data_IF_764591025609
#
_entry.id   IF_764591025609
#
_cell.length_a   1.000
_cell.length_b   1.000
_cell.length_c   1.000
_cell.angle_alpha   90.00
_cell.angle_beta   90.00
_cell.angle_gamma   90.00
#
_symmetry.space_group_name_H-M   'P 1'
#
loop_
_entity.id
_entity.type
_entity.pdbx_description
1 polymer ?
#
# COMPACT_ATOMS: atom_id res chain seq x y z
N UNK A 1 36.21 64.63 -27.89
CA UNK A 1 35.18 64.18 -26.56
C UNK A 1 34.34 63.00 -26.83
N UNK A 2 34.52 61.52 -26.89
CA UNK A 2 33.51 60.31 -27.65
C UNK A 2 32.48 60.20 -26.83
N UNK A 3 31.68 60.17 -26.87
CA UNK A 3 30.14 59.20 -25.98
C UNK A 3 29.97 58.06 -27.05
N UNK A 4 30.36 57.17 -25.89
CA UNK A 4 29.86 56.03 -26.32
C UNK A 4 28.43 55.45 -25.41
N UNK A 5 27.56 54.99 -25.93
CA UNK A 5 25.90 54.62 -25.77
C UNK A 5 26.39 53.17 -24.96
N UNK A 6 25.83 53.46 -24.02
CA UNK A 6 25.88 52.17 -23.18
C UNK A 6 24.77 51.00 -23.42
N UNK A 7 25.26 49.97 -23.93
CA UNK A 7 24.39 49.00 -23.76
C UNK A 7 23.36 48.59 -23.06
N UNK A 8 22.22 47.78 -22.92
CA UNK A 8 21.48 47.83 -21.58
C UNK A 8 22.17 46.15 -21.52
N UNK A 9 22.23 45.79 -20.21
CA UNK A 9 22.10 44.55 -19.40
C UNK A 9 21.70 43.48 -20.65
N UNK A 10 21.66 42.71 -20.92
CA UNK A 10 20.60 41.55 -20.89
C UNK A 10 20.09 40.87 -20.06
N UNK A 11 18.40 40.76 -19.98
CA UNK A 11 17.68 40.87 -19.04
C UNK A 11 18.13 39.31 -18.88
N UNK A 12 18.49 38.90 -17.69
CA UNK A 12 18.90 38.02 -17.00
C UNK A 12 17.25 36.94 -16.69
N UNK A 13 16.74 36.33 -16.94
CA UNK A 13 15.87 35.75 -17.09
C UNK A 13 14.86 35.57 -15.39
N UNK A 14 14.30 36.31 -15.62
CA UNK A 14 12.99 36.15 -14.14
C UNK A 14 12.89 34.71 -14.28
N UNK A 15 13.28 34.49 -13.23
CA UNK A 15 12.87 32.96 -12.67
C UNK A 15 11.29 33.04 -12.64
N UNK A 16 10.61 32.12 -13.63
CA UNK A 16 9.30 32.28 -12.88
C UNK A 16 8.78 31.97 -11.41
N UNK A 17 8.12 32.76 -11.15
CA UNK A 17 7.79 33.22 -9.66
C UNK A 17 6.96 31.69 -9.82
N UNK A 18 7.26 31.52 -8.39
CA UNK A 18 6.82 29.87 -8.16
C UNK A 18 5.27 29.65 -8.26
N UNK A 19 4.62 30.69 -7.71
CA UNK A 19 3.25 30.92 -8.38
C UNK A 19 2.67 30.83 -9.98
N UNK A 20 3.75 31.18 -10.79
CA UNK A 20 3.56 31.10 -12.32
C UNK A 20 3.30 29.56 -12.58
N UNK A 21 4.50 29.39 -11.95
CA UNK A 21 4.93 27.25 -12.26
C UNK A 21 3.95 26.92 -11.77
N UNK A 22 3.51 26.70 -10.55
CA UNK A 22 2.34 26.23 -9.70
C UNK A 22 0.88 26.42 -10.69
N UNK A 23 0.61 27.34 -11.01
CA UNK A 23 -0.79 27.68 -11.91
C UNK A 23 -0.59 27.14 -13.09
N UNK A 24 0.22 26.95 -13.78
CA UNK A 24 0.66 25.93 -15.23
C UNK A 24 0.48 24.30 -14.47
N UNK A 25 1.01 23.85 -13.65
CA UNK A 25 0.92 22.50 -13.24
C UNK A 25 -0.83 22.57 -12.86
N UNK A 26 -1.68 23.71 -12.04
CA UNK A 26 -3.07 22.87 -11.77
C UNK A 26 -3.87 23.24 -13.14
N UNK A 27 -3.47 24.04 -13.78
CA UNK A 27 -3.94 24.08 -15.38
C UNK A 27 -3.75 22.47 -16.11
N UNK A 28 -2.92 22.31 -15.77
CA UNK A 28 -2.52 20.33 -16.46
C UNK A 28 -3.31 19.80 -16.13
N UNK A 29 -2.93 19.67 -14.14
CA UNK A 29 -3.99 18.84 -13.71
C UNK A 29 -5.50 18.52 -13.82
N UNK A 30 -5.81 20.02 -14.10
CA UNK A 30 -7.58 20.15 -14.74
C UNK A 30 -7.79 19.93 -15.63
N UNK A 31 -6.74 19.90 -16.74
CA UNK A 31 -7.23 19.67 -18.11
C UNK A 31 -7.20 18.63 -18.76
N UNK A 32 -6.20 17.49 -18.53
CA UNK A 32 -4.81 16.27 -18.96
C UNK A 32 -5.83 14.84 -18.67
N UNK A 33 -6.16 13.99 -19.11
CA UNK A 33 -7.01 12.57 -18.86
C UNK A 33 -6.13 12.10 -17.93
N UNK A 34 -6.79 11.16 -16.95
CA UNK A 34 -6.13 10.46 -15.80
C UNK A 34 -4.67 9.40 -16.51
N UNK A 35 -5.16 8.92 -17.80
CA UNK A 35 -4.52 8.36 -18.51
C UNK A 35 -2.85 9.00 -18.98
N UNK A 36 -3.09 10.42 -19.49
CA UNK A 36 -1.81 10.85 -19.95
C UNK A 36 -1.29 11.43 -18.61
N UNK A 37 -2.16 11.86 -17.52
CA UNK A 37 -1.08 12.59 -15.97
C UNK A 37 -0.58 10.94 -16.03
N UNK A 38 -0.63 10.21 -15.97
CA UNK A 38 -0.21 8.85 -15.48
C UNK A 38 1.38 8.45 -16.47
N UNK A 39 1.15 8.82 -17.79
CA UNK A 39 1.84 8.75 -18.65
C UNK A 39 3.03 9.84 -18.26
N UNK A 40 2.71 11.19 -17.95
CA UNK A 40 3.50 11.78 -18.06
C UNK A 40 4.07 12.04 -16.62
N UNK A 41 3.62 11.30 -15.76
CA UNK A 41 4.45 11.26 -13.90
C UNK A 41 5.48 9.95 -14.54
N UNK A 42 5.04 9.30 -15.30
CA UNK A 42 6.15 7.93 -15.51
C UNK A 42 7.07 8.34 -16.12
N UNK A 43 7.24 9.65 -17.41
CA UNK A 43 8.31 10.18 -17.83
C UNK A 43 8.98 11.31 -17.07
N UNK A 44 8.22 11.48 -15.93
CA UNK A 44 8.83 12.66 -14.84
C UNK A 44 10.34 11.86 -14.25
N UNK A 45 9.16 10.83 -13.36
CA UNK A 45 9.81 9.98 -12.55
C UNK A 45 10.84 9.21 -13.59
N UNK A 46 11.06 8.62 -14.51
CA UNK A 46 12.34 7.90 -14.95
C UNK A 46 13.30 8.65 -15.99
N UNK A 47 12.95 9.89 -15.82
CA UNK A 47 14.27 11.50 -16.05
C UNK A 47 14.53 11.74 -15.56
N UNK A 48 14.12 11.75 -13.84
CA UNK A 48 14.38 12.45 -12.57
C UNK A 48 15.47 11.78 -11.92
N UNK A 49 16.69 12.59 -10.84
CA UNK A 49 17.51 11.41 -10.10
C UNK A 49 16.62 10.78 -9.03
N UNK A 50 17.34 9.89 -8.92
CA UNK A 50 16.74 8.89 -7.27
C UNK A 50 16.74 9.70 -6.35
N UNK A 51 17.11 11.08 -5.66
CA UNK A 51 16.86 11.61 -4.79
C UNK A 51 15.27 12.64 -4.81
N UNK A 52 14.85 12.64 -6.17
CA UNK A 52 13.20 13.48 -6.55
C UNK A 52 12.44 12.08 -6.70
N UNK A 53 12.46 10.96 -7.21
CA UNK A 53 11.87 9.57 -7.41
C UNK A 53 11.58 8.76 -5.53
N UNK A 54 12.23 9.37 -4.49
CA UNK A 54 12.04 9.17 -3.50
C UNK A 54 11.45 9.73 -2.63
N UNK A 55 11.47 11.10 -2.90
CA UNK A 55 10.72 12.04 -2.36
C UNK A 55 9.31 12.28 -2.53
N UNK A 56 9.01 11.57 -3.99
CA UNK A 56 7.72 11.71 -4.35
C UNK A 56 6.93 10.33 -3.87
N UNK A 57 8.16 9.54 -3.71
CA UNK A 57 7.22 8.17 -3.11
C UNK A 57 6.54 8.53 -1.26
N UNK A 58 7.93 9.19 -1.06
CA UNK A 58 7.23 10.11 0.50
C UNK A 58 6.30 10.95 0.45
N UNK A 59 6.31 11.53 -0.24
CA UNK A 59 5.22 12.45 0.00
C UNK A 59 3.86 11.75 -0.35
N UNK A 60 3.74 10.62 -1.88
CA UNK A 60 2.81 9.42 -1.71
C UNK A 60 2.05 9.30 -0.68
N UNK A 61 2.96 8.22 0.09
CA UNK A 61 3.08 7.48 1.53
C UNK A 61 2.56 8.65 2.14
N UNK A 62 2.77 10.25 2.68
CA UNK A 62 2.78 10.85 3.71
C UNK A 62 0.93 11.54 3.59
N UNK A 63 0.63 11.33 2.34
CA UNK A 63 -0.57 11.54 1.64
C UNK A 63 -1.08 10.62 2.17
N UNK A 64 -1.13 9.38 1.63
CA UNK A 64 -2.20 7.94 1.93
C UNK A 64 -2.47 8.04 3.17
N UNK A 65 -1.69 8.31 3.91
CA UNK A 65 -1.63 7.99 5.50
C UNK A 65 -2.45 9.33 6.07
N UNK A 66 -2.05 10.65 5.43
CA UNK A 66 -3.34 11.59 5.78
C UNK A 66 -4.36 11.20 5.58
N UNK A 67 -4.83 10.77 4.35
CA UNK A 67 -6.17 10.53 4.10
C UNK A 67 -6.69 9.11 4.32
N UNK A 68 -6.09 8.45 5.01
CA UNK A 68 -6.95 7.71 6.04
C UNK A 68 -7.36 7.94 6.71
N UNK A 69 -8.76 7.50 7.11
CA UNK A 69 -9.63 7.37 8.21
C UNK A 69 -8.78 6.90 9.41
N UNK A 70 -8.42 7.21 10.18
CA UNK A 70 -7.77 6.55 11.56
C UNK A 70 -8.79 5.35 12.28
N UNK A 71 -9.37 4.96 11.96
CA UNK A 71 -10.53 3.90 12.32
C UNK A 71 -10.89 3.53 10.70
N UNK A 72 -10.64 1.94 10.80
CA UNK A 72 -11.34 1.57 9.76
C UNK A 72 -13.00 0.96 10.05
N UNK A 73 -13.75 1.13 9.06
CA UNK A 73 -14.85 1.10 9.39
C UNK A 73 -15.55 -0.42 9.76
N UNK A 74 -16.36 -0.34 10.58
CA UNK A 74 -16.87 -2.16 10.58
C UNK A 74 -16.88 -3.20 9.69
N UNK A 75 -16.65 -4.43 9.69
CA UNK A 75 -16.65 -5.32 9.00
C UNK A 75 -18.15 -5.25 8.06
N UNK A 76 -19.50 -5.27 9.00
CA UNK A 76 -20.55 -5.65 8.57
C UNK A 76 -21.00 -4.07 7.82
N UNK A 77 -20.79 -3.34 8.07
CA UNK A 77 -21.00 -2.00 7.30
C UNK A 77 -20.52 -1.97 5.74
N UNK A 78 -20.17 -3.03 5.54
CA UNK A 78 -19.06 -3.00 3.99
C UNK A 78 -19.90 -3.92 3.52
N UNK A 79 -21.11 -4.24 4.21
CA UNK A 79 -22.06 -5.14 3.32
C UNK A 79 -23.17 -5.03 3.08
N UNK A 80 -23.91 -5.17 2.00
CA UNK A 80 -25.41 -5.08 1.82
C UNK A 80 -26.13 -6.24 1.99
N UNK A 81 -26.93 -6.02 2.91
CA UNK A 81 -27.38 -7.24 2.92
C UNK A 81 -29.21 -7.13 2.38
N UNK A 82 -29.43 -7.91 1.40
CA UNK A 82 -30.78 -7.91 0.83
C UNK A 82 -31.91 -8.62 1.85
N UNK A 83 -32.72 -7.67 1.57
CA UNK A 83 -34.13 -8.36 2.76
C UNK A 83 -35.09 -8.83 2.04
N UNK A 84 -35.19 -9.99 2.69
CA UNK A 84 -36.53 -11.69 2.86
C UNK A 84 -37.31 -11.44 2.42
N UNK A 85 -38.12 -10.00 2.33
CA UNK A 85 -38.91 -9.57 1.46
C UNK A 85 -38.98 -9.31 -0.04
N UNK A 86 -38.48 -10.32 -0.96
CA UNK A 86 -38.53 -9.80 -2.77
C UNK A 86 -39.58 -11.26 -3.00
N UNK A 87 -40.93 -10.65 -3.71
CA UNK A 87 -41.56 -11.44 -4.30
C UNK A 87 -41.03 -11.71 -5.76
N UNK A 88 -41.85 -13.05 -6.32
CA UNK A 88 -41.33 -13.08 -7.74
C UNK A 88 -39.64 -13.52 -8.14
N UNK A 89 -39.08 -13.93 -7.36
CA UNK A 89 -37.28 -14.29 -7.95
C UNK A 89 -37.64 -16.14 -7.65
N UNK A 90 -38.06 -16.78 -8.71
CA UNK A 90 -37.76 -18.60 -9.00
C UNK A 90 -37.06 -19.09 -8.94
N UNK A 91 -35.46 -18.53 -9.14
CA UNK A 91 -34.62 -18.25 -9.80
C UNK A 91 -33.05 -18.53 -8.72
N UNK A 92 -33.52 -17.88 -7.70
CA UNK A 92 -32.94 -17.85 -6.23
C UNK A 92 -33.13 -18.45 -5.06
N UNK A 93 -32.23 -19.50 -4.94
CA UNK A 93 -32.29 -20.29 -3.52
C UNK A 93 -32.28 -18.98 -2.10
N UNK A 94 -33.28 -19.50 -1.31
CA UNK A 94 -33.45 -17.85 -0.39
C UNK A 94 -32.52 -17.97 0.62
N UNK A 95 -31.15 -18.13 0.06
CA UNK A 95 -30.04 -18.06 1.15
C UNK A 95 -29.40 -16.61 1.03
N UNK A 96 -30.19 -15.38 1.19
CA UNK A 96 -29.48 -13.91 0.93
C UNK A 96 -28.27 -13.71 0.14
N UNK A 97 -29.15 -12.74 -0.87
CA UNK A 97 -27.91 -12.23 -1.73
C UNK A 97 -27.17 -11.02 -0.80
N UNK A 98 -25.80 -11.40 -0.26
CA UNK A 98 -25.11 -10.65 -0.02
C UNK A 98 -24.06 -9.44 -0.72
N UNK A 99 -24.61 -8.29 -1.08
CA UNK A 99 -23.71 -7.31 -1.77
C UNK A 99 -22.49 -6.89 -1.42
N UNK A 100 -21.69 -6.90 -2.26
CA UNK A 100 -20.64 -5.89 -1.82
C UNK A 100 -20.55 -4.53 -1.45
N UNK A 101 -20.80 -3.72 -0.54
CA UNK A 101 -20.84 -2.13 -0.55
C UNK A 101 -19.81 -1.42 -1.00
N UNK A 102 -20.27 -0.14 -2.01
CA UNK A 102 -19.53 0.41 -2.57
C UNK A 102 -18.05 0.87 -1.75
N UNK A 103 -18.49 0.97 -0.36
CA UNK A 103 -17.11 1.24 0.78
C UNK A 103 -16.20 0.02 0.84
N UNK A 104 -16.87 -1.17 0.39
CA UNK A 104 -15.77 -2.81 0.10
C UNK A 104 -14.94 -2.58 -0.58
N UNK A 105 -15.60 -2.05 -2.15
CA UNK A 105 -14.68 -1.56 -3.20
C UNK A 105 -13.46 -0.78 -2.96
N UNK A 106 -13.82 0.19 -2.00
CA UNK A 106 -13.12 1.56 -2.33
C UNK A 106 -11.98 0.80 -1.41
N UNK A 107 -12.35 0.12 -0.37
CA UNK A 107 -11.14 -0.50 0.95
C UNK A 107 -10.13 -1.98 0.13
N UNK A 108 -11.22 -2.52 -1.28
CA UNK A 108 -10.34 -3.40 -1.79
C UNK A 108 -9.13 -2.13 -2.12
N UNK A 109 -9.57 -1.43 -3.43
CA UNK A 109 -8.63 -0.43 -4.20
C UNK A 109 -7.88 0.61 -3.23
N UNK A 110 -8.06 0.75 -1.90
CA UNK A 110 -7.45 1.27 -1.32
C UNK A 110 -5.96 0.37 -0.65
N UNK A 111 -6.61 -0.92 -0.24
CA UNK A 111 -5.43 -2.21 0.05
C UNK A 111 -4.58 -2.32 -1.09
N UNK A 112 -5.07 -2.27 -2.16
CA UNK A 112 -3.75 -2.08 -3.29
C UNK A 112 -3.04 -0.94 -3.56
N UNK A 113 -3.38 -0.27 -3.11
CA UNK A 113 -2.60 1.74 -3.62
C UNK A 113 -1.41 1.64 -2.28
N UNK A 114 -2.16 0.83 -0.77
CA UNK A 114 -1.11 0.80 0.25
C UNK A 114 -0.05 0.22 -0.10
N UNK A 115 -0.38 -1.04 -0.81
CA UNK A 115 0.72 -2.25 -0.75
C UNK A 115 1.66 -1.27 -2.09
N UNK A 116 1.26 -0.70 -3.22
CA UNK A 116 1.86 -0.43 -4.29
C UNK A 116 2.93 0.75 -3.59
N UNK A 117 2.59 1.08 -2.51
CA UNK A 117 3.60 2.75 -2.15
C UNK A 117 4.02 1.87 -0.92
N UNK A 118 4.20 0.74 -0.74
CA UNK A 118 5.58 0.00 0.15
C UNK A 118 4.72 0.35 1.19
N UNK A 119 3.15 1.00 1.63
CA UNK A 119 2.72 1.04 3.11
C UNK A 119 2.13 -0.48 3.88
N UNK A 120 2.84 -1.69 4.15
CA UNK A 120 2.38 -2.45 4.05
C UNK A 120 1.69 -3.31 5.63
N UNK A 121 1.88 -2.37 5.88
CA UNK A 121 1.46 -2.39 7.51
C UNK A 121 -0.31 -2.16 7.36
N UNK A 122 -0.60 -1.00 7.34
CA UNK A 122 -1.69 -0.39 6.54
C UNK A 122 -2.21 -1.50 5.76
N UNK A 123 -1.69 -1.67 4.54
CA UNK A 123 -2.64 -2.71 3.56
C UNK A 123 -2.85 -4.05 4.49
N UNK A 124 -1.81 -5.14 5.26
CA UNK A 124 -2.68 -5.58 5.94
C UNK A 124 -3.48 -5.76 6.80
N UNK A 125 -3.70 -4.32 7.55
CA UNK A 125 -5.00 -3.93 8.37
C UNK A 125 -6.32 -4.00 7.92
N UNK A 126 -6.00 -3.16 6.41
CA UNK A 126 -7.17 -3.20 5.26
C UNK A 126 -7.74 -4.55 4.50
N UNK A 127 -7.01 -5.21 4.34
CA UNK A 127 -7.06 -6.72 4.36
C UNK A 127 -8.18 -7.58 4.98
N UNK A 128 -7.31 -7.45 6.34
CA UNK A 128 -7.61 -7.98 7.34
C UNK A 128 -9.64 -7.61 7.77
N UNK A 129 -9.43 -6.39 7.51
CA UNK A 129 -10.79 -5.61 7.70
C UNK A 129 -11.51 -6.35 6.90
N UNK A 130 -11.11 -6.14 5.52
CA UNK A 130 -12.26 -6.82 4.24
C UNK A 130 -12.08 -8.27 4.91
N UNK A 131 -11.27 -9.32 4.87
CA UNK A 131 -11.39 -10.84 5.43
C UNK A 131 -12.27 -10.90 6.25
N UNK A 132 -12.61 -10.42 7.39
CA UNK A 132 -13.32 -10.03 8.72
C UNK A 132 -14.95 -9.97 7.94
N UNK A 133 -15.33 -9.59 7.35
CA UNK A 133 -16.25 -9.45 6.44
C UNK A 133 -17.16 -11.02 6.47
N UNK A 134 -16.96 -11.87 5.95
CA UNK A 134 -16.76 -13.05 5.79
C UNK A 134 -17.59 -13.59 7.13
N UNK A 135 -16.94 -13.06 8.20
CA UNK A 135 -17.59 -13.72 9.81
C UNK A 135 -18.90 -12.91 10.03
N UNK A 136 -19.72 -12.02 9.00
CA UNK A 136 -20.34 -10.82 9.58
C UNK A 136 -21.78 -12.40 9.84
N UNK A 137 -22.74 -12.22 10.17
CA UNK A 137 -24.08 -12.97 9.92
C UNK A 137 -24.85 -12.64 8.88
N UNK A 138 -25.26 -14.06 8.25
CA UNK A 138 -25.77 -13.36 6.94
C UNK A 138 -24.51 -13.76 5.29
N UNK A 139 -23.35 -13.46 5.74
CA UNK A 139 -22.67 -12.57 4.54
C UNK A 139 -22.53 -14.14 4.04
N UNK A 140 -22.84 -14.36 2.99
CA UNK A 140 -23.16 -15.61 2.04
C UNK A 140 -22.63 -15.43 0.49
N UNK A 141 -22.17 -16.46 -0.16
CA UNK A 141 -21.75 -16.12 -1.63
C UNK A 141 -21.68 -17.41 -2.61
N UNK A 142 -21.57 -17.21 -3.58
CA UNK A 142 -21.56 -18.40 -4.48
C UNK A 142 -20.89 -18.54 -5.76
N UNK A 143 -20.09 -18.96 -6.60
CA UNK A 143 -19.64 -18.57 -7.41
C UNK A 143 -19.74 -18.36 -8.04
N UNK A 144 -19.48 -17.38 -8.90
CA UNK A 144 -20.10 -16.04 -10.07
C UNK A 144 -20.72 -14.92 -9.05
N UNK A 145 -20.73 -15.23 -7.86
CA UNK A 145 -21.48 -13.78 -7.11
C UNK A 145 -20.54 -12.38 -7.02
N UNK A 146 -20.35 -11.03 -7.91
CA UNK A 146 -20.16 -10.27 -7.27
C UNK A 146 -19.18 -10.36 -5.82
N UNK A 147 -19.71 -10.66 -4.65
CA UNK A 147 -19.64 -10.84 -3.84
C UNK A 147 -17.53 -11.94 -3.43
N UNK A 148 -18.01 -12.96 -4.58
CA UNK A 148 -17.10 -13.68 -4.54
C UNK A 148 -16.06 -13.22 -5.14
N UNK A 149 -16.38 -12.81 -6.38
CA UNK A 149 -15.31 -12.02 -7.67
C UNK A 149 -14.81 -11.09 -6.90
N UNK A 150 -15.00 -10.28 -5.84
CA UNK A 150 -14.05 -9.59 -5.25
C UNK A 150 -13.14 -10.05 -3.96
N UNK A 151 -14.39 -10.93 -3.45
CA UNK A 151 -12.93 -12.22 -2.53
C UNK A 151 -12.06 -12.71 -3.42
N UNK A 152 -12.39 -13.03 -4.34
CA UNK A 152 -11.36 -13.52 -5.58
C UNK A 152 -9.95 -12.32 -5.11
N UNK A 153 -10.35 -11.56 -6.07
CA UNK A 153 -9.53 -10.23 -6.16
C UNK A 153 -8.95 -9.73 -4.60
N UNK A 154 -9.31 -10.50 -3.83
CA UNK A 154 -8.67 -10.02 -2.43
C UNK A 154 -7.59 -10.85 -1.76
N UNK A 155 -8.15 -12.43 -2.43
CA UNK A 155 -7.02 -13.62 -2.34
C UNK A 155 -5.92 -12.64 -3.21
N UNK A 156 -5.96 -12.47 -4.27
CA UNK A 156 -5.10 -11.92 -5.08
C UNK A 156 -3.71 -10.71 -4.44
N UNK A 157 -4.87 -10.03 -4.05
CA UNK A 157 -4.22 -9.12 -2.48
C UNK A 157 -3.55 -9.72 -1.65
N UNK A 158 -3.62 -10.59 -0.76
CA UNK A 158 -2.93 -10.86 0.46
C UNK A 158 -2.29 -12.24 -0.39
N UNK A 159 -2.16 -12.37 -1.92
CA UNK A 159 -1.31 -13.39 -2.27
C UNK A 159 0.48 -12.12 -2.24
N UNK A 160 0.28 -10.75 -2.47
CA UNK A 160 1.00 -10.03 -3.03
C UNK A 160 1.42 -9.39 -1.94
N UNK A 161 0.57 -8.96 -1.29
CA UNK A 161 1.19 -7.86 -0.14
C UNK A 161 2.03 -8.98 1.40
N UNK A 162 1.83 -10.87 1.47
CA UNK A 162 2.65 -11.43 1.49
C UNK A 162 4.26 -11.52 1.21
N UNK A 163 4.14 -11.56 -0.35
CA UNK A 163 5.53 -11.39 -0.79
C UNK A 163 6.22 -10.29 -0.56
N UNK A 164 5.37 -8.99 -0.72
CA UNK A 164 6.30 -7.85 -0.41
C UNK A 164 7.15 -7.97 1.27
N UNK A 165 6.19 -8.60 2.17
CA UNK A 165 6.45 -8.76 3.28
C UNK A 165 7.39 -9.42 3.15
N UNK A 166 7.63 -10.67 2.90
CA UNK A 166 8.33 -11.71 2.88
C UNK A 166 9.73 -11.09 2.22
N UNK A 167 9.85 -10.30 1.59
CA UNK A 167 11.07 -9.70 0.55
C UNK A 167 12.15 -8.80 1.78
N UNK A 168 10.69 -8.04 2.24
CA UNK A 168 10.83 -6.38 2.90
C UNK A 168 11.62 -7.17 4.48
N UNK A 169 11.10 -8.16 4.78
CA UNK A 169 11.85 -9.19 6.22
C UNK A 169 12.99 -9.64 5.71
N UNK A 170 13.45 -10.25 4.89
CA UNK A 170 14.93 -10.32 4.20
C UNK A 170 15.56 -9.68 3.75
N UNK A 171 15.10 -8.30 3.24
CA UNK A 171 16.02 -7.83 3.19
C UNK A 171 16.45 -6.50 4.21
N UNK A 172 15.77 -6.90 5.13
CA UNK A 172 16.15 -6.35 6.55
C UNK A 172 17.24 -7.10 7.51
N UNK A 173 16.48 -8.40 7.60
CA UNK A 173 17.74 -8.96 8.27
C UNK A 173 19.06 -9.37 7.26
N UNK A 174 19.11 -9.18 5.96
CA UNK A 174 20.38 -8.95 4.93
C UNK A 174 21.39 -7.67 5.57
N UNK A 175 20.30 -6.76 5.60
CA UNK A 175 21.01 -5.49 6.00
C UNK A 175 21.77 -5.67 7.63
N UNK A 176 20.64 -6.34 8.73
CA UNK A 176 21.31 -6.36 9.67
C UNK A 176 22.72 -7.28 9.32
N UNK A 177 22.66 -8.33 9.24
CA UNK A 177 23.80 -9.12 8.98
C UNK A 177 24.87 -8.71 8.40
N UNK A 178 25.17 -7.50 7.72
CA UNK A 178 25.94 -7.17 7.09
C UNK A 178 26.44 -6.00 7.89
N UNK A 179 25.63 -5.28 8.82
CA UNK A 179 26.09 -4.43 10.01
C UNK A 179 26.65 -5.16 10.96
N UNK A 180 26.43 -6.96 10.84
CA UNK A 180 27.07 -7.14 11.96
C UNK A 180 28.55 -8.27 11.80
N UNK A 181 28.64 -7.93 10.26
CA UNK A 181 30.28 -8.77 10.05
C UNK A 181 30.99 -7.92 9.48
N UNK A 182 32.35 -7.59 10.20
CA UNK A 182 33.00 -6.34 10.12
C UNK A 182 33.56 -6.60 8.75
N UNK A 183 33.50 -5.52 8.23
CA UNK A 183 34.25 -5.37 7.17
C UNK A 183 35.76 -5.34 7.16
N UNK A 184 36.29 -6.35 6.20
CA UNK A 184 37.81 -6.04 5.98
C UNK A 184 38.54 -4.80 5.83
N UNK A 185 38.92 -4.12 7.11
CA UNK A 185 39.76 -2.84 7.12
C UNK A 185 41.00 -3.12 5.72
N UNK A 186 40.69 -1.82 4.63
CA UNK A 186 41.68 -1.20 3.77
C UNK A 186 42.97 -1.30 5.07
N UNK A 187 44.27 -1.61 4.56
CA UNK A 187 45.59 -1.03 5.04
C UNK A 187 45.55 0.92 5.20
N UNK A 188 45.67 0.42 6.86
CA UNK A 188 45.48 1.59 7.82
C UNK A 188 46.80 2.58 7.52
N UNK A 189 46.93 3.39 6.62
CA UNK A 189 47.81 4.81 6.75
C UNK A 189 47.46 5.72 8.06
N UNK A 190 48.72 5.85 8.62
CA UNK A 190 48.61 7.03 9.77
C UNK A 190 47.52 8.30 9.42
N UNK A 191 46.46 8.36 9.95
CA UNK A 191 45.51 9.41 10.15
C UNK A 191 45.02 9.97 11.64
N UNK A 192 45.42 11.38 12.14
CA UNK A 192 44.91 11.72 13.24
C UNK A 192 43.56 11.78 13.41
N UNK A 193 42.71 11.25 14.51
CA UNK A 193 41.20 11.73 14.29
C UNK A 193 41.06 12.92 15.01
N UNK A 194 40.53 13.76 14.47
CA UNK A 194 39.45 14.85 15.75
C UNK A 194 38.52 13.49 16.10
N UNK A 195 38.06 13.79 17.31
CA UNK A 195 36.59 13.80 18.27
C UNK A 195 35.78 14.76 18.14
N UNK A 196 34.56 14.38 17.69
CA UNK A 196 33.58 14.66 17.38
C UNK A 196 32.30 13.91 18.02
N UNK A 197 31.35 14.63 18.63
CA UNK A 197 30.74 14.49 19.85
C UNK A 197 29.35 13.68 19.50
N UNK A 198 28.43 12.70 20.55
CA UNK A 198 27.70 11.93 20.74
C UNK A 198 26.09 12.77 20.00
N UNK A 199 25.93 11.63 18.96
CA UNK A 199 25.00 12.39 18.57
C UNK A 199 23.73 11.64 19.49
N UNK A 200 22.76 12.26 20.13
CA UNK A 200 21.15 12.22 20.58
C UNK A 200 20.59 10.66 19.29
N UNK A 201 20.62 9.08 20.15
CA UNK A 201 19.63 8.39 19.71
C UNK A 201 18.37 9.36 19.33
N UNK A 202 17.98 9.96 18.57
CA UNK A 202 15.63 9.80 18.51
C UNK A 202 15.58 8.12 17.87
N UNK A 203 14.97 7.59 18.81
CA UNK A 203 14.67 6.72 18.52
C UNK A 203 13.66 6.97 17.32
N UNK A 204 14.12 6.92 15.93
CA UNK A 204 13.10 6.36 14.77
C UNK A 204 12.40 5.21 15.07
N UNK A 205 11.06 4.85 15.42
CA UNK A 205 10.72 3.70 15.25
C UNK A 205 10.89 3.08 13.61
N UNK A 206 11.76 2.45 13.94
CA UNK A 206 12.69 1.58 12.67
C UNK A 206 11.10 0.27 12.60
N UNK A 207 10.73 0.37 11.77
CA UNK A 207 9.74 -0.90 10.84
C UNK A 207 10.98 -2.49 11.73
N UNK A 208 10.38 -3.23 12.03
CA UNK A 208 11.06 -4.37 12.68
C UNK A 208 10.20 -5.43 11.39
N UNK A 209 11.62 -6.23 11.50
CA UNK A 209 11.17 -7.55 10.99
C UNK A 209 10.42 -8.56 11.48
N UNK A 210 10.28 -8.52 12.56
CA UNK A 210 9.68 -9.15 13.55
C UNK A 210 7.85 -8.15 13.48
N UNK A 211 8.01 -7.47 13.56
CA UNK A 211 6.68 -6.51 13.59
C UNK A 211 5.77 -7.18 12.41
N UNK A 212 6.49 -7.44 11.15
CA UNK A 212 5.99 -7.58 10.29
C UNK A 212 5.76 -9.00 10.00
N UNK A 213 6.68 -10.61 10.57
CA UNK A 213 5.88 -11.55 10.72
C UNK A 213 4.92 -11.73 11.55
N UNK A 214 4.57 -10.83 12.77
CA UNK A 214 3.61 -10.60 13.09
C UNK A 214 2.17 -10.42 12.36
N UNK A 215 2.20 -9.25 11.89
CA UNK A 215 1.06 -8.83 10.96
C UNK A 215 1.05 -9.85 9.85
N UNK A 216 1.61 -11.05 9.38
CA UNK A 216 1.54 -12.21 8.81
C UNK A 216 0.99 -13.28 9.45
N UNK A 217 0.84 -13.63 10.75
CA UNK A 217 0.77 -14.30 11.65
C UNK A 217 -0.94 -13.92 12.04
N UNK A 218 -1.20 -12.66 12.13
CA UNK A 218 -2.64 -11.50 12.60
C UNK A 218 -3.28 -12.35 11.29
N UNK A 219 -2.79 -12.36 9.90
CA UNK A 219 -3.57 -12.11 8.91
C UNK A 219 -4.10 -13.58 8.83
N UNK A 220 -2.90 -14.94 8.99
CA UNK A 220 -3.65 -15.92 9.53
C UNK A 220 -3.90 -16.50 10.06
N UNK A 221 -4.60 -15.94 11.18
CA UNK A 221 -5.39 -16.10 12.58
C UNK A 221 -6.75 -16.12 11.40
N UNK A 222 -6.90 -14.78 11.20
CA UNK A 222 -8.18 -14.31 10.76
C UNK A 222 -8.28 -14.90 9.25
N UNK A 223 -8.02 -15.91 8.61
CA UNK A 223 -8.39 -16.76 7.51
C UNK A 223 -8.20 -17.97 7.96
N UNK A 224 -7.93 -18.22 9.22
CA UNK A 224 -8.13 -19.45 9.66
C UNK A 224 -9.31 -19.49 10.28
N UNK A 225 -10.32 -17.96 11.05
CA UNK A 225 -11.50 -18.33 11.30
C UNK A 225 -12.75 -17.83 10.82
N UNK A 226 -12.07 -17.67 9.48
CA UNK A 226 -12.83 -17.85 8.00
C UNK A 226 -13.22 -18.92 7.40
N UNK A 227 -12.02 -20.11 7.22
CA UNK A 227 -12.31 -20.97 7.01
C UNK A 227 -13.31 -21.71 7.52
N UNK A 228 -12.99 -21.87 9.01
CA UNK A 228 -14.17 -22.28 9.72
C UNK A 228 -15.59 -21.87 9.64
N UNK A 229 -15.87 -20.61 9.58
CA UNK A 229 -16.79 -20.32 9.53
C UNK A 229 -17.59 -20.55 8.36
N UNK A 230 -16.83 -20.62 6.93
CA UNK A 230 -17.15 -20.76 5.96
C UNK A 230 -17.29 -21.99 5.47
N UNK A 231 -16.45 -23.15 6.12
CA UNK A 231 -17.02 -24.88 6.53
C UNK A 231 -18.49 -25.28 6.55
N UNK A 232 -18.65 -24.24 8.39
CA UNK A 232 -19.92 -24.42 8.66
C UNK A 232 -21.38 -24.18 8.43
N UNK A 233 -21.02 -23.40 6.72
CA UNK A 233 -22.46 -23.10 6.15
C UNK A 233 -21.88 -23.96 4.75
N UNK A 234 -20.92 -24.89 4.79
CA UNK A 234 -20.68 -25.48 3.60
C UNK A 234 -21.02 -24.82 1.96
N UNK A 235 -20.01 -23.61 2.75
CA UNK A 235 -19.52 -22.85 1.60
C UNK A 235 -18.22 -23.02 1.04
N UNK A 236 -18.18 -22.22 -0.28
CA UNK A 236 -16.74 -22.40 -0.81
C UNK A 236 -15.32 -21.51 -0.14
N UNK A 237 -14.40 -22.02 0.75
CA UNK A 237 -13.58 -20.61 1.19
C UNK A 237 -12.82 -20.08 0.19
N UNK A 238 -12.90 -18.44 -0.18
CA UNK A 238 -12.31 -17.84 -1.35
C UNK A 238 -11.03 -17.74 -1.31
N UNK A 239 -10.46 -17.62 0.15
CA UNK A 239 -8.87 -17.34 -0.24
C UNK A 239 -7.67 -18.30 -0.03
N UNK A 240 -8.06 -19.39 -0.75
CA UNK A 240 -7.60 -20.44 -0.92
C UNK A 240 -5.94 -20.53 -1.25
N UNK A 241 -5.53 -19.69 -2.22
CA UNK A 241 -3.97 -19.17 -2.56
C UNK A 241 -3.16 -17.83 -1.57
N UNK A 242 -3.73 -17.35 -1.05
CA UNK A 242 -3.31 -16.54 0.32
C UNK A 242 -3.09 -17.49 1.23
N UNK A 243 -4.16 -18.32 1.83
CA UNK A 243 -3.55 -19.75 2.79
C UNK A 243 -2.29 -20.35 2.09
N UNK A 244 -2.01 -20.14 0.85
CA UNK A 244 -1.15 -21.75 0.64
C UNK A 244 0.18 -20.14 0.91
N UNK A 245 0.09 -19.29 0.96
CA UNK A 245 1.15 -18.17 0.45
C UNK A 245 1.57 -18.01 1.91
N UNK A 246 0.57 -18.42 2.80
CA UNK A 246 0.90 -17.98 4.17
C UNK A 246 1.83 -19.12 4.82
N UNK A 247 1.32 -20.44 4.10
CA UNK A 247 1.76 -21.53 4.75
C UNK A 247 3.57 -21.46 4.27
N UNK A 248 3.58 -20.84 2.88
CA UNK A 248 4.69 -21.22 2.28
C UNK A 248 5.56 -20.05 2.76
N UNK A 249 5.15 -18.68 3.35
CA UNK A 249 5.58 -17.21 3.89
C UNK A 249 6.50 -18.47 5.44
N UNK A 250 5.59 -19.03 6.24
CA UNK A 250 5.78 -19.87 7.43
C UNK A 250 7.20 -20.81 7.33
N UNK A 251 7.50 -21.03 6.27
CA UNK A 251 8.75 -22.29 6.13
C UNK A 251 9.93 -21.47 5.64
N UNK A 252 9.67 -20.07 5.10
CA UNK A 252 10.76 -19.35 4.79
C UNK A 252 11.12 -18.26 5.63
N UNK A 253 10.20 -17.88 6.86
CA UNK A 253 10.27 -17.21 7.86
C UNK A 253 11.52 -17.69 8.85
#
# INVERSE_FOLDING_TARGET
MNMTPLTPPPEQGLCPSHDESQEKIDALVDNVSVGDLRAILRVLLASSDVATSERFIYAAQAQLLQTSTKHLPAPNSLLIFSSPTYPDSSYFDNRGDTRPSPLLYRLANRARMLCASGLYREAIHTIICIVQTCLCPGARWWAGSELAELYRGVDDDIINVIGMLMLHVRGLRQAINALRTPTPSPPRGPRKLPRTSRAAKKQEEGESSEEYLDLIVDLGTELNKVRSAVQAWDGSFPFQRGMVALTTAATQA
#
